data_IF_662590560497
#
_entry.id   IF_662590560497
#
_cell.length_a   1.000
_cell.length_b   1.000
_cell.length_c   1.000
_cell.angle_alpha   90.00
_cell.angle_beta   90.00
_cell.angle_gamma   90.00
#
_symmetry.space_group_name_H-M   'P 1'
#
loop_
_entity.id
_entity.type
_entity.pdbx_description
1 polymer ?
#
# COMPACT_ATOMS: atom_id res chain seq x y z
N UNK A 1 0.10 22.22 -8.04
CA UNK A 1 0.40 21.25 -7.25
C UNK A 1 2.07 20.97 -7.28
N UNK A 2 2.04 20.27 -5.67
CA UNK A 2 3.55 20.50 -5.35
C UNK A 2 3.88 18.37 -5.88
N UNK A 3 4.79 18.80 -6.61
CA UNK A 3 5.51 16.98 -7.20
C UNK A 3 6.09 16.65 -6.05
N UNK A 4 5.25 15.47 -5.62
CA UNK A 4 5.82 14.76 -4.07
C UNK A 4 7.06 13.94 -4.42
N UNK A 5 6.77 13.15 -6.48
CA UNK A 5 7.75 11.97 -6.45
C UNK A 5 7.67 12.18 -7.91
N UNK A 6 9.08 12.34 -8.78
CA UNK A 6 8.79 12.43 -10.48
C UNK A 6 9.60 11.12 -10.35
N UNK A 7 9.02 9.99 -10.83
CA UNK A 7 9.54 8.67 -11.62
C UNK A 7 9.12 7.91 -12.42
N UNK A 8 8.81 6.46 -12.34
CA UNK A 8 8.11 5.93 -13.46
C UNK A 8 6.46 6.22 -13.17
N UNK A 9 6.30 6.89 -12.01
CA UNK A 9 5.11 7.31 -12.15
C UNK A 9 4.82 8.40 -12.08
N UNK A 10 4.20 9.55 -11.80
CA UNK A 10 4.01 11.10 -11.58
C UNK A 10 2.85 10.76 -9.58
N UNK A 11 3.46 11.72 -8.81
CA UNK A 11 2.80 12.03 -7.50
C UNK A 11 2.74 12.98 -7.38
N UNK A 12 1.21 13.51 -7.38
CA UNK A 12 1.09 15.55 -7.43
C UNK A 12 0.37 15.67 -5.50
N UNK A 13 0.75 16.21 -4.89
CA UNK A 13 -0.18 16.70 -4.03
C UNK A 13 -0.79 18.28 -4.36
N UNK A 14 -2.37 18.20 -4.45
CA UNK A 14 -3.08 19.59 -4.33
C UNK A 14 -3.59 19.58 -2.84
N UNK A 15 -3.98 21.10 -3.19
CA UNK A 15 -5.04 21.29 -2.72
C UNK A 15 -6.40 22.19 -3.00
N UNK A 16 -7.66 21.88 -3.05
CA UNK A 16 -9.01 21.95 -3.25
C UNK A 16 -9.76 21.59 -2.45
N UNK A 17 -10.47 23.17 -2.37
CA UNK A 17 -11.72 23.41 -1.54
C UNK A 17 -11.58 22.74 -0.03
N UNK A 18 -10.38 23.13 0.70
CA UNK A 18 -9.94 22.75 1.56
C UNK A 18 -9.36 21.40 1.86
N UNK A 19 -9.14 20.59 0.93
CA UNK A 19 -8.86 19.14 0.86
C UNK A 19 -7.64 19.26 0.58
N UNK A 20 -7.08 18.26 1.08
CA UNK A 20 -5.52 17.55 0.76
C UNK A 20 -5.61 16.32 -0.26
N UNK A 21 -5.13 16.71 -1.30
CA UNK A 21 -5.53 15.36 -2.16
C UNK A 21 -4.09 15.21 -2.59
N UNK A 22 -3.96 14.00 -3.53
CA UNK A 22 -2.67 13.16 -4.05
C UNK A 22 -3.37 12.83 -5.17
N UNK A 23 -2.60 13.56 -6.36
CA UNK A 23 -2.85 12.84 -7.27
C UNK A 23 -2.11 11.64 -8.28
N UNK A 24 -2.19 10.26 -8.44
CA UNK A 24 -1.36 9.42 -9.01
C UNK A 24 -1.22 9.45 -10.53
N UNK A 25 -0.44 9.73 -11.41
CA UNK A 25 -0.40 9.84 -12.76
C UNK A 25 0.54 8.03 -12.94
N UNK A 26 -0.28 7.37 -13.79
CA UNK A 26 0.70 6.19 -13.91
C UNK A 26 1.09 6.39 -15.09
N UNK A 27 2.23 5.33 -15.38
CA UNK A 27 3.32 5.72 -16.56
C UNK A 27 2.06 4.91 -17.64
N UNK A 28 2.12 6.10 -18.54
CA UNK A 28 1.61 5.62 -20.02
C UNK A 28 1.73 4.12 -20.84
N UNK A 29 0.76 3.63 -20.70
CA UNK A 29 1.19 2.13 -21.20
C UNK A 29 1.39 1.98 -23.41
N UNK A 30 2.82 1.06 -23.25
CA UNK A 30 3.09 0.94 -24.51
C UNK A 30 1.94 0.20 -25.23
N UNK A 31 1.56 0.42 -26.22
CA UNK A 31 0.65 -0.02 -27.23
C UNK A 31 0.13 -1.42 -26.78
N UNK A 32 0.62 -2.22 -26.80
CA UNK A 32 0.54 -3.73 -26.04
C UNK A 32 -0.37 -4.12 -24.77
N UNK A 33 -0.27 -3.06 -24.03
CA UNK A 33 -0.26 -2.87 -22.80
C UNK A 33 -1.58 -1.85 -23.06
N UNK A 34 -1.82 -1.42 -23.52
CA UNK A 34 -2.94 -0.28 -23.86
C UNK A 34 -4.12 -1.29 -24.77
N UNK A 35 -4.07 -2.08 -25.39
CA UNK A 35 -4.99 -2.92 -25.75
C UNK A 35 -5.50 -3.87 -24.60
N UNK A 36 -4.55 -4.47 -23.39
CA UNK A 36 -4.73 -5.49 -22.48
C UNK A 36 -6.05 -5.07 -21.31
N UNK A 37 -5.45 -3.06 -21.65
CA UNK A 37 -6.00 -2.75 -20.05
C UNK A 37 -7.29 -1.66 -20.96
N UNK A 38 -7.35 -1.99 -22.31
CA UNK A 38 -8.35 -1.55 -22.85
C UNK A 38 -9.45 -2.23 -23.09
N UNK A 39 -9.34 -3.91 -23.24
CA UNK A 39 -10.07 -4.65 -23.17
C UNK A 39 -10.08 -6.09 -22.09
N UNK A 40 -9.14 -6.49 -21.48
CA UNK A 40 -8.82 -7.43 -21.03
C UNK A 40 -8.80 -7.28 -19.38
N UNK A 41 -7.86 -6.20 -19.10
CA UNK A 41 -7.55 -5.77 -17.47
C UNK A 41 -7.95 -4.54 -17.28
N UNK A 42 -8.65 -3.79 -16.12
CA UNK A 42 -8.75 -2.67 -16.04
C UNK A 42 -7.43 -1.81 -15.35
N UNK A 43 -7.50 -1.20 -15.70
CA UNK A 43 -6.53 0.14 -15.47
C UNK A 43 -5.66 -0.07 -14.30
N UNK A 44 -4.45 0.70 -13.60
CA UNK A 44 -3.80 0.39 -12.45
C UNK A 44 -4.98 1.55 -11.79
N UNK A 45 -4.98 3.05 -12.34
CA UNK A 45 -5.78 3.98 -11.45
C UNK A 45 -7.27 3.27 -10.84
N UNK A 46 -8.33 2.37 -11.45
CA UNK A 46 -9.12 1.90 -11.49
C UNK A 46 -8.93 0.98 -10.05
N UNK A 47 -7.96 -0.30 -10.85
CA UNK A 47 -7.81 -1.56 -9.15
C UNK A 47 -7.05 -0.07 -8.33
N UNK A 48 -6.38 0.71 -8.57
CA UNK A 48 -5.94 1.36 -7.11
C UNK A 48 -7.27 1.63 -6.17
N UNK A 49 -8.24 2.11 -6.80
CA UNK A 49 -9.55 2.78 -6.15
C UNK A 49 -10.30 1.68 -5.52
N UNK A 50 -10.52 0.71 -6.61
CA UNK A 50 -11.53 -0.05 -6.09
C UNK A 50 -10.98 -1.37 -5.13
N UNK A 51 -9.47 -1.11 -5.15
CA UNK A 51 -8.77 -1.96 -3.81
C UNK A 51 -9.03 -1.17 -2.82
N UNK A 52 -8.52 -0.23 -2.60
CA UNK A 52 -9.06 1.14 -1.46
C UNK A 52 -10.16 0.90 -0.83
N UNK A 53 -11.29 0.79 -1.76
CA UNK A 53 -12.37 0.76 -0.78
C UNK A 53 -12.86 -0.76 -0.62
N UNK A 54 -12.25 -1.72 -1.13
CA UNK A 54 -12.25 -3.25 -1.03
C UNK A 54 -11.11 -3.38 0.62
N UNK A 55 -10.31 -2.93 1.04
CA UNK A 55 -9.37 -2.68 2.11
C UNK A 55 -10.56 -2.42 3.17
N UNK A 56 -11.32 -0.87 2.42
CA UNK A 56 -11.87 -0.20 3.56
C UNK A 56 -12.97 -1.31 4.39
N UNK A 57 -13.95 -1.45 3.15
CA UNK A 57 -14.91 -2.81 3.51
C UNK A 57 -14.04 -4.19 4.78
N UNK A 58 -13.20 -4.60 4.42
CA UNK A 58 -12.07 -5.66 5.36
C UNK A 58 -11.66 -4.67 6.67
N UNK A 59 -11.96 -3.75 6.54
CA UNK A 59 -11.44 -3.00 8.13
C UNK A 59 -9.91 -2.56 8.24
N UNK A 60 -9.42 -2.41 7.05
CA UNK A 60 -8.13 -2.48 6.37
C UNK A 60 -7.78 -0.89 5.70
N UNK A 61 -7.04 -0.37 6.69
CA UNK A 61 -7.02 1.33 5.93
C UNK A 61 -6.08 1.47 5.12
N UNK A 62 -6.38 2.33 4.29
CA UNK A 62 -5.64 3.31 3.08
C UNK A 62 -6.33 4.38 3.20
N UNK A 63 -5.09 5.36 2.14
CA UNK A 63 -5.53 6.76 2.27
C UNK A 63 -7.09 6.68 0.83
N UNK A 64 -8.04 7.57 1.72
CA UNK A 64 -9.28 7.70 1.33
C UNK A 64 -9.33 8.01 -0.07
N UNK A 65 -9.99 6.61 -0.94
CA UNK A 65 -10.26 6.77 -2.50
C UNK A 65 -11.02 8.01 -2.81
N UNK A 66 -10.85 8.97 -3.45
CA UNK A 66 -11.66 10.27 -3.58
C UNK A 66 -12.04 9.86 -5.32
N UNK A 67 -11.21 9.48 -6.30
CA UNK A 67 -11.65 9.26 -8.14
C UNK A 67 -10.81 8.30 -8.57
N UNK A 68 -10.90 7.85 -9.55
CA UNK A 68 -10.21 7.76 -10.76
C UNK A 68 -10.54 7.97 -11.84
N UNK A 69 -10.07 8.45 -13.24
CA UNK A 69 -9.97 8.67 -14.60
C UNK A 69 -9.03 7.97 -14.89
N UNK A 70 -9.68 7.97 -16.64
CA UNK A 70 -8.96 6.99 -17.69
C UNK A 70 -9.15 8.20 -18.66
N UNK A 71 -8.23 8.21 -19.12
CA UNK A 71 -8.39 9.10 -21.10
C UNK A 71 -7.77 8.30 -22.03
N UNK A 72 -8.71 8.19 -22.89
CA UNK A 72 -8.32 7.04 -24.30
C UNK A 72 -8.43 7.77 -25.72
N UNK A 73 -7.16 7.61 -26.23
CA UNK A 73 -7.16 7.73 -27.27
C UNK A 73 -7.39 7.03 -28.71
N UNK A 74 -8.07 7.34 -29.96
CA UNK A 74 -8.58 6.37 -31.20
C UNK A 74 -8.98 4.69 -29.90
N UNK A 75 -9.71 5.06 -29.04
CA UNK A 75 -10.52 3.85 -28.42
C UNK A 75 -8.93 2.86 -27.30
N UNK A 76 -7.99 3.47 -27.44
CA UNK A 76 -7.15 2.66 -26.40
C UNK A 76 -6.52 3.65 -25.22
N UNK A 77 -6.58 3.40 -23.95
CA UNK A 77 -6.18 3.50 -23.24
C UNK A 77 -4.79 4.36 -23.01
N UNK A 78 -4.78 5.11 -22.47
CA UNK A 78 -3.45 6.14 -22.69
C UNK A 78 -2.53 7.05 -21.46
N UNK A 79 -3.83 7.58 -20.78
CA UNK A 79 -3.40 8.36 -19.60
C UNK A 79 -4.27 7.42 -18.21
N UNK A 80 -4.22 7.51 -17.19
CA UNK A 80 -4.87 6.85 -15.63
C UNK A 80 -4.29 7.71 -14.74
N UNK A 81 -5.69 8.58 -14.27
CA UNK A 81 -5.57 8.60 -12.73
C UNK A 81 -6.19 8.00 -11.04
N UNK A 82 -5.18 8.22 -10.21
CA UNK A 82 -6.08 8.13 -9.32
C UNK A 82 -5.65 9.59 -8.23
N UNK A 83 -6.97 9.42 -7.30
CA UNK A 83 -6.87 10.50 -6.28
C UNK A 83 -7.32 9.97 -5.18
N UNK A 84 -6.61 10.23 -4.63
CA UNK A 84 -6.94 10.16 -2.98
C UNK A 84 -6.47 11.44 -2.04
N UNK A 85 -7.37 11.64 -0.91
CA UNK A 85 -7.05 12.28 0.12
C UNK A 85 -5.19 12.20 0.36
N UNK A 86 -4.42 13.10 0.91
CA UNK A 86 -3.38 12.77 1.27
C UNK A 86 -3.65 11.84 3.22
N UNK A 87 -2.38 11.23 3.08
CA UNK A 87 -2.28 11.15 4.83
C UNK A 87 -1.21 11.49 5.23
N UNK A 88 -1.50 11.91 6.11
CA UNK A 88 0.13 12.32 6.98
C UNK A 88 0.63 11.48 8.03
N UNK A 89 0.55 10.14 7.74
CA UNK A 89 1.11 8.84 8.54
C UNK A 89 2.92 9.06 7.61
N UNK A 90 3.05 8.51 9.13
CA UNK A 90 4.49 8.21 8.83
C UNK A 90 5.28 6.87 7.98
N UNK A 91 6.07 7.64 7.04
CA UNK A 91 6.17 6.08 5.97
C UNK A 91 6.99 4.95 7.22
N UNK A 92 6.51 3.90 7.22
CA UNK A 92 7.39 2.91 8.01
C UNK A 92 8.74 2.40 7.64
N UNK A 93 9.77 2.82 6.34
CA UNK A 93 10.56 3.12 6.16
C UNK A 93 11.26 3.73 6.93
N UNK A 94 11.07 4.64 7.40
CA UNK A 94 11.87 5.84 8.46
C UNK A 94 12.08 5.16 9.66
N UNK A 95 10.99 3.77 10.36
CA UNK A 95 11.05 3.48 11.81
C UNK A 95 12.02 2.27 11.01
N UNK A 96 11.92 1.62 10.58
CA UNK A 96 13.07 0.78 10.00
C UNK A 96 14.67 0.82 10.15
N UNK A 97 14.91 1.94 9.09
CA UNK A 97 15.84 2.65 8.65
C UNK A 97 17.07 3.04 9.96
N UNK A 98 15.75 3.22 11.30
CA UNK A 98 16.26 3.93 12.50
C UNK A 98 16.53 2.71 13.60
N UNK A 99 16.15 1.87 13.30
CA UNK A 99 15.94 0.53 14.19
C UNK A 99 17.29 -0.04 14.55
N UNK A 100 17.74 -0.36 15.61
CA UNK A 100 17.11 -0.21 17.17
C UNK A 100 16.98 0.82 17.66
N UNK A 101 16.76 2.17 17.44
CA UNK A 101 16.45 3.40 18.61
C UNK A 101 15.13 3.13 18.58
N UNK A 102 15.24 4.18 19.91
CA UNK A 102 14.28 4.09 20.97
C UNK A 102 12.86 4.37 20.34
N UNK A 103 12.17 4.04 20.97
CA UNK A 103 10.47 4.38 19.90
C UNK A 103 10.68 3.32 18.66
N UNK A 104 11.35 2.85 18.35
CA UNK A 104 11.20 1.55 17.09
C UNK A 104 10.83 0.54 17.08
N UNK A 105 10.54 -0.34 18.40
CA UNK A 105 10.46 -1.47 18.58
C UNK A 105 8.67 -2.03 18.89
N UNK A 106 8.52 -0.69 19.47
CA UNK A 106 6.57 -0.91 19.54
C UNK A 106 6.23 -0.89 18.36
N UNK A 107 6.67 0.02 17.36
CA UNK A 107 5.93 0.25 16.22
C UNK A 107 6.20 -0.65 15.09
N UNK A 108 7.21 -1.45 14.88
CA UNK A 108 7.59 -2.91 14.38
C UNK A 108 6.71 -4.08 14.85
N UNK A 109 6.82 -4.17 16.54
CA UNK A 109 5.70 -5.36 16.77
C UNK A 109 4.60 -4.83 16.60
N UNK A 110 3.68 -3.87 16.51
CA UNK A 110 2.48 -3.50 16.11
C UNK A 110 2.23 -3.67 15.05
N UNK A 111 3.12 -3.47 13.90
CA UNK A 111 3.13 -3.99 12.41
C UNK A 111 3.32 -5.31 12.31
N UNK A 112 3.94 -6.16 13.19
CA UNK A 112 4.08 -7.95 12.83
C UNK A 112 2.62 -7.59 12.77
N UNK A 113 1.99 -7.63 14.33
CA UNK A 113 0.62 -7.87 14.12
C UNK A 113 -0.39 -7.36 13.11
N UNK A 114 0.06 -6.37 12.40
CA UNK A 114 -1.08 -5.80 11.54
C UNK A 114 -0.75 -7.01 10.26
N UNK A 115 0.61 -7.39 9.84
CA UNK A 115 0.78 -7.64 8.90
C UNK A 115 -0.05 -9.40 8.91
N UNK A 116 -0.07 -9.98 10.59
CA UNK A 116 -0.85 -11.23 10.53
C UNK A 116 -2.45 -11.27 10.42
N UNK A 117 -2.62 -9.85 10.71
CA UNK A 117 -4.47 -9.62 10.23
C UNK A 117 -4.53 -9.35 9.05
N UNK A 118 -3.44 -8.92 8.27
CA UNK A 118 -3.75 -8.57 7.02
C UNK A 118 -3.84 -10.01 6.39
N UNK A 119 -2.69 -11.39 6.51
CA UNK A 119 -2.62 -12.13 6.08
C UNK A 119 -3.96 -13.14 6.15
N UNK A 120 -4.35 -13.07 7.30
CA UNK A 120 -5.87 -14.16 8.10
C UNK A 120 -7.06 -13.76 7.47
N UNK A 121 -7.14 -12.60 6.88
CA UNK A 121 -7.96 -11.65 6.15
C UNK A 121 -8.39 -12.39 4.63
N UNK A 122 -6.62 -12.86 3.99
CA UNK A 122 -6.76 -13.82 2.67
C UNK A 122 -5.82 -11.98 2.11
N UNK A 123 -5.61 -11.44 2.45
CA UNK A 123 -5.15 -10.49 1.44
C UNK A 123 -3.46 -10.16 1.38
N UNK A 124 -3.05 -10.69 -0.02
CA UNK A 124 -1.56 -10.22 -0.09
C UNK A 124 -1.41 -8.73 -0.66
N UNK A 125 -0.40 -8.18 -0.34
CA UNK A 125 0.24 -7.10 -0.74
C UNK A 125 1.33 -6.99 -1.70
N UNK A 126 0.81 -7.28 -2.84
CA UNK A 126 1.93 -7.62 -3.98
C UNK A 126 3.39 -6.61 -4.04
N UNK A 127 3.32 -5.78 -3.46
CA UNK A 127 4.49 -4.63 -3.76
C UNK A 127 4.38 -4.55 -2.10
N UNK A 128 4.67 -5.37 -1.37
CA UNK A 128 4.63 -5.48 0.21
C UNK A 128 5.87 -4.19 0.84
N UNK A 129 6.39 -3.28 -0.25
CA UNK A 129 7.73 -2.78 0.67
C UNK A 129 7.56 -1.79 1.92
N UNK A 130 8.43 -1.45 2.98
CA UNK A 130 8.27 -1.10 3.89
C UNK A 130 7.72 0.61 3.76
N UNK A 131 8.07 1.44 2.75
CA UNK A 131 7.65 2.53 2.05
C UNK A 131 6.66 2.92 1.59
N UNK A 132 5.82 1.41 1.50
CA UNK A 132 4.76 1.43 1.16
C UNK A 132 3.44 1.32 2.19
N UNK A 133 4.29 1.34 3.31
CA UNK A 133 2.86 0.77 4.48
C UNK A 133 3.39 2.27 5.16
N UNK A 134 1.91 2.73 5.99
CA UNK A 134 2.32 4.52 6.49
C UNK A 134 1.82 3.70 8.24
N UNK A 135 2.28 4.68 8.61
CA UNK A 135 1.40 4.44 10.24
C UNK A 135 1.68 5.71 10.76
N UNK A 136 0.80 5.55 12.26
CA UNK A 136 0.66 6.72 13.20
C UNK A 136 -0.01 6.09 14.53
N UNK A 137 -0.03 6.58 15.10
CA UNK A 137 -0.61 6.88 16.91
C UNK A 137 -1.96 7.49 17.11
N UNK A 138 -2.70 6.97 17.26
CA UNK A 138 -3.77 7.30 17.89
C UNK A 138 -3.61 7.94 19.41
N UNK A 139 -4.00 8.90 18.85
CA UNK A 139 -4.30 10.01 20.86
C UNK A 139 -4.52 8.65 22.07
N UNK A 140 -4.87 7.30 21.95
CA UNK A 140 -4.87 6.97 23.06
C UNK A 140 -3.92 6.02 22.84
N UNK A 141 -3.08 6.29 22.28
CA UNK A 141 -1.87 5.10 22.05
C UNK A 141 -1.76 3.97 21.41
N UNK A 142 -2.53 3.74 20.85
CA UNK A 142 -2.33 2.52 19.50
C UNK A 142 -1.84 2.85 18.55
N UNK A 143 -1.42 1.96 18.17
CA UNK A 143 -0.98 2.17 16.34
C UNK A 143 -1.91 1.93 15.19
N UNK A 144 -2.19 2.70 14.16
CA UNK A 144 -2.64 2.45 13.22
C UNK A 144 -1.87 2.17 11.58
N UNK A 145 -1.94 1.46 10.93
CA UNK A 145 -1.04 1.52 9.47
C UNK A 145 -2.44 1.91 8.50
N UNK A 146 -1.67 2.40 7.32
CA UNK A 146 -2.35 2.63 5.99
C UNK A 146 -1.24 2.14 4.99
N UNK A 147 -2.22 1.29 4.34
CA UNK A 147 -1.31 0.65 2.96
C UNK A 147 -1.41 2.00 1.51
N UNK A 148 -0.26 1.74 0.93
CA UNK A 148 -0.18 2.66 -0.52
C UNK A 148 -0.12 1.70 -1.52
N UNK A 149 0.21 2.32 -2.28
CA UNK A 149 0.54 1.39 -3.75
C UNK A 149 -0.29 0.13 -4.30
N UNK A 150 -1.24 0.13 -4.18
CA UNK A 150 -2.45 -1.09 -3.62
C UNK A 150 -2.72 -1.44 -4.93
N UNK A 151 -2.52 -1.12 -6.36
CA UNK A 151 -3.16 -1.13 -7.72
C UNK A 151 -2.59 -3.21 -7.81
N UNK A 152 -1.44 -3.55 -7.14
CA UNK A 152 -1.44 -5.17 -7.21
C UNK A 152 -1.82 -6.00 -6.20
N UNK A 153 -2.61 -5.82 -5.47
CA UNK A 153 -3.20 -6.64 -4.34
C UNK A 153 -4.04 -7.42 -5.02
N UNK A 154 -3.86 -8.40 -4.38
CA UNK A 154 -4.94 -9.86 -3.95
C UNK A 154 -5.50 -10.26 -3.14
N UNK A 155 -6.90 -10.89 -3.16
CA UNK A 155 -7.65 -10.94 -2.50
C UNK A 155 -8.48 -12.18 -2.21
N UNK A 156 -8.13 -12.68 -1.30
CA UNK A 156 -8.73 -14.73 -0.93
C UNK A 156 -9.62 -14.40 0.41
N UNK A 157 -10.93 -15.23 -0.02
CA UNK A 157 -11.75 -15.90 0.92
C UNK A 157 -11.33 -16.42 2.20
N UNK A 158 -10.05 -17.08 1.58
CA UNK A 158 -9.47 -17.94 3.03
C UNK A 158 -7.96 -16.79 3.61
N UNK A 159 -7.59 -17.25 4.68
CA UNK A 159 -5.92 -17.07 5.07
C UNK A 159 -4.98 -17.65 3.99
N UNK A 160 -4.10 -16.09 4.22
CA UNK A 160 -3.00 -16.67 3.49
C UNK A 160 -2.14 -18.19 3.87
N UNK A 161 -1.56 -18.40 2.77
CA UNK A 161 -1.04 -20.08 3.51
C UNK A 161 0.75 -19.64 3.91
N UNK A 162 1.36 -20.33 4.26
CA UNK A 162 2.52 -19.97 5.40
C UNK A 162 3.82 -19.32 4.10
N UNK A 163 3.55 -20.43 2.83
CA UNK A 163 4.27 -19.94 1.75
C UNK A 163 3.92 -18.42 1.25
N UNK A 164 2.85 -17.85 1.04
CA UNK A 164 2.16 -16.91 0.50
C UNK A 164 2.30 -15.52 1.69
N UNK A 165 2.92 -15.89 2.94
CA UNK A 165 2.66 -14.78 4.14
C UNK A 165 4.44 -14.89 3.89
N UNK A 166 5.06 -15.24 3.87
CA UNK A 166 6.71 -15.73 3.96
C UNK A 166 7.02 -14.68 2.50
N UNK A 167 6.50 -15.23 1.50
CA UNK A 167 6.48 -14.69 -0.08
C UNK A 167 6.43 -13.34 0.13
N UNK A 168 5.05 -12.85 0.86
CA UNK A 168 5.10 -11.13 1.00
C UNK A 168 5.83 -10.54 1.43
N UNK A 169 6.29 -10.88 3.17
CA UNK A 169 7.11 -10.30 4.54
C UNK A 169 8.41 -10.01 3.48
N UNK A 170 9.03 -11.19 2.83
CA UNK A 170 10.23 -10.99 1.91
C UNK A 170 9.96 -9.62 1.05
N UNK A 171 9.33 -8.97 0.66
CA UNK A 171 9.50 -8.01 0.25
C UNK A 171 9.06 -6.55 0.83
N UNK A 172 9.24 -6.78 2.31
CA UNK A 172 9.64 -5.25 2.80
C UNK A 172 10.68 -4.76 2.64
N UNK A 173 11.73 -5.26 2.30
CA UNK A 173 12.94 -4.79 1.76
C UNK A 173 13.67 -4.08 2.62
N UNK A 174 13.53 -4.27 4.11
CA UNK A 174 14.07 -3.01 4.70
C UNK A 174 15.69 -3.67 5.61
N UNK A 175 15.90 -2.94 6.18
CA UNK A 175 17.49 -3.45 6.96
C UNK A 175 17.08 -4.49 7.69
N UNK A 176 18.34 -5.59 7.60
CA UNK A 176 17.87 -7.15 7.72
C UNK A 176 17.68 -7.27 9.09
N UNK A 177 18.20 -6.02 10.30
CA UNK A 177 18.30 -6.58 11.45
C UNK A 177 16.52 -6.32 11.79
N UNK A 178 15.72 -5.24 11.49
CA UNK A 178 14.70 -4.58 11.29
C UNK A 178 13.67 -5.86 11.00
N UNK A 179 14.50 -6.46 9.94
CA UNK A 179 13.74 -7.65 9.10
C UNK A 179 13.92 -8.52 9.85
N UNK A 180 14.45 -9.11 10.92
CA UNK A 180 14.48 -10.56 11.80
C UNK A 180 13.53 -10.21 12.68
N UNK A 181 13.61 -8.85 13.62
CA UNK A 181 12.94 -8.53 14.56
C UNK A 181 11.18 -8.45 13.87
N UNK A 182 10.77 -7.94 13.18
CA UNK A 182 9.47 -7.88 12.36
C UNK A 182 9.20 -10.06 12.04
N UNK A 183 10.40 -10.54 11.59
CA UNK A 183 9.84 -11.57 11.16
C UNK A 183 9.52 -12.54 12.55
N UNK A 184 10.29 -12.46 13.74
CA UNK A 184 10.36 -13.36 15.10
C UNK A 184 8.73 -13.03 15.71
N UNK A 185 8.39 -11.57 15.92
CA UNK A 185 7.01 -11.19 16.02
C UNK A 185 6.12 -11.86 14.86
N UNK A 186 6.21 -11.55 13.87
CA UNK A 186 5.01 -11.99 13.37
C UNK A 186 4.94 -13.62 13.09
N UNK A 187 6.04 -14.51 13.52
CA UNK A 187 5.98 -15.97 14.11
C UNK A 187 5.56 -16.33 15.49
N UNK A 188 5.50 -15.14 16.15
CA UNK A 188 5.06 -15.58 17.54
C UNK A 188 3.65 -14.76 17.45
N UNK A 189 3.18 -14.08 16.69
CA UNK A 189 1.75 -13.35 16.85
C UNK A 189 1.07 -14.94 16.16
N UNK A 190 1.28 -15.66 15.08
CA UNK A 190 1.23 -16.25 13.97
C UNK A 190 0.96 -17.75 14.94
N UNK A 191 1.46 -18.08 16.16
CA UNK A 191 1.84 -19.15 16.31
C UNK A 191 2.68 -20.26 15.93
N UNK A 192 3.37 -20.19 15.14
CA UNK A 192 4.79 -20.84 14.36
C UNK A 192 5.89 -21.32 15.08
N UNK A 193 6.03 -21.63 15.21
CA UNK A 193 7.63 -22.65 16.00
C UNK A 193 9.08 -22.29 14.98
#
# INVERSE_FOLDING_TARGET
GEVLHAGRNTIKAFEAEGERLVVKRFKRPNLLRAVIYTFFRRSKARRSYEHAVRLRALGVDSPEPVAWSEYRRRGLLCDSYYVSRRSDYTPLSQTTARFPAAGTLPVLEAFARFAVQLHEKGIEHRDFNHGNILWDRTPAGAYRFQLIDINRMHFDDRPLSSRACMITLRRLSCPAVAFLYILDRYAETRGWD
#
